data_IF_912751608618
#
_entry.id   IF_912751608618
#
_cell.length_a   1.000
_cell.length_b   1.000
_cell.length_c   1.000
_cell.angle_alpha   90.00
_cell.angle_beta   90.00
_cell.angle_gamma   90.00
#
_symmetry.space_group_name_H-M   'P 1'
#
loop_
_entity.id
_entity.type
_entity.pdbx_description
1 polymer ?
#
# COMPACT_ATOMS: atom_id res chain seq x y z
N UNK A 1 22.49 -12.07 -24.17
CA UNK A 1 23.58 -10.88 -23.35
C UNK A 1 23.01 -10.39 -22.52
N UNK A 2 23.15 -10.54 -21.40
CA UNK A 2 22.08 -10.25 -19.89
C UNK A 2 23.26 -9.01 -19.88
N UNK A 3 22.34 -7.70 -20.14
CA UNK A 3 22.99 -6.50 -19.59
C UNK A 3 23.67 -6.48 -18.69
N UNK A 4 24.62 -5.43 -18.37
CA UNK A 4 25.41 -4.95 -17.24
C UNK A 4 24.75 -5.09 -16.16
N UNK A 5 23.56 -4.36 -16.24
CA UNK A 5 23.04 -4.32 -15.03
C UNK A 5 22.00 -5.50 -14.62
N UNK A 6 21.44 -6.15 -15.18
CA UNK A 6 20.88 -7.31 -14.26
C UNK A 6 21.65 -8.50 -13.43
N UNK A 7 23.24 -8.41 -14.01
CA UNK A 7 24.04 -8.96 -13.38
C UNK A 7 24.40 -8.30 -11.95
N UNK A 8 24.19 -6.99 -11.74
CA UNK A 8 24.68 -6.26 -10.63
C UNK A 8 23.30 -6.47 -9.49
N UNK A 9 22.04 -6.77 -10.01
CA UNK A 9 20.86 -7.03 -9.57
C UNK A 9 20.53 -8.28 -9.35
N UNK A 10 21.03 -9.08 -9.88
CA UNK A 10 21.06 -10.75 -9.09
C UNK A 10 20.57 -11.27 -8.18
N UNK A 11 21.26 -10.59 -7.34
CA UNK A 11 21.06 -11.14 -6.02
C UNK A 11 20.10 -10.03 -4.74
N UNK A 12 19.25 -8.95 -4.91
CA UNK A 12 18.65 -8.27 -4.59
C UNK A 12 17.21 -8.95 -4.53
N UNK A 13 16.65 -8.29 -3.25
CA UNK A 13 15.35 -8.89 -3.04
C UNK A 13 15.02 -7.39 -2.68
N UNK A 14 13.68 -6.98 -3.50
CA UNK A 14 13.08 -5.92 -3.26
C UNK A 14 11.70 -6.14 -2.96
N UNK A 15 10.78 -4.82 -1.98
CA UNK A 15 9.17 -5.53 -2.05
C UNK A 15 8.68 -3.93 -1.66
N UNK A 16 7.57 -3.28 -2.30
CA UNK A 16 6.96 -2.39 -2.15
C UNK A 16 5.51 -2.72 -1.50
N UNK A 17 5.14 -1.24 -0.50
CA UNK A 17 4.27 -0.98 -0.14
C UNK A 17 3.16 -0.25 -1.77
N UNK A 18 1.69 -0.70 -1.27
CA UNK A 18 0.61 0.19 -2.60
C UNK A 18 -0.40 0.60 -1.38
N UNK A 19 -0.78 1.72 -1.71
CA UNK A 19 -2.26 2.76 -1.28
C UNK A 19 -2.57 3.48 -2.57
N UNK A 20 -3.88 3.04 -2.80
CA UNK A 20 -4.32 3.69 -4.28
C UNK A 20 -6.08 3.98 -3.26
N UNK A 21 -6.24 5.08 -4.05
CA UNK A 21 -7.44 5.48 -3.80
C UNK A 21 -8.32 5.91 -5.42
N UNK A 22 -8.88 5.05 -5.88
CA UNK A 22 -10.02 5.40 -7.21
C UNK A 22 -11.40 6.18 -6.83
N UNK A 23 -11.29 7.52 -7.17
CA UNK A 23 -12.73 8.04 -7.11
C UNK A 23 -13.00 7.93 -8.77
N UNK A 24 -14.63 7.74 -9.20
CA UNK A 24 -15.28 7.48 -9.94
C UNK A 24 -16.44 7.84 -9.59
N UNK A 25 -16.94 9.09 -10.05
CA UNK A 25 -18.21 9.53 -9.98
C UNK A 25 -18.37 9.65 -8.44
N UNK A 26 -19.61 9.06 -7.67
CA UNK A 26 -19.28 9.74 -6.59
C UNK A 26 -18.89 8.99 -5.44
N UNK A 27 -18.57 7.97 -6.20
CA UNK A 27 -17.62 7.00 -5.37
C UNK A 27 -15.75 6.87 -5.17
N UNK A 28 -15.53 6.18 -3.59
CA UNK A 28 -14.36 6.43 -3.53
C UNK A 28 -14.01 4.97 -3.00
N UNK A 29 -13.18 4.69 -3.78
CA UNK A 29 -13.16 3.29 -3.46
C UNK A 29 -11.03 3.37 -2.92
N UNK A 30 -10.82 2.36 -1.79
CA UNK A 30 -9.19 2.56 -1.29
C UNK A 30 -8.59 1.08 -1.41
N UNK A 31 -8.19 0.60 -1.84
CA UNK A 31 -6.69 -0.43 -2.08
C UNK A 31 -5.61 -0.01 -0.87
N UNK A 32 -5.53 -0.77 -0.23
CA UNK A 32 -4.26 -0.94 0.84
C UNK A 32 -3.62 -2.77 0.82
N UNK A 33 -2.05 -2.08 0.74
CA UNK A 33 -1.19 -3.31 0.80
C UNK A 33 0.03 -2.88 1.66
N UNK A 34 0.12 -2.79 3.21
CA UNK A 34 1.52 -2.85 3.73
C UNK A 34 0.75 -2.19 5.41
N UNK A 35 1.24 -1.90 6.23
CA UNK A 35 0.71 -1.28 7.32
C UNK A 35 0.92 0.26 7.39
N UNK A 36 0.65 0.46 6.35
CA UNK A 36 -0.04 2.44 5.80
C UNK A 36 -1.43 2.28 6.10
N UNK A 37 -2.17 3.82 6.41
CA UNK A 37 -3.39 3.92 6.19
C UNK A 37 -4.12 4.83 5.59
N UNK A 38 -4.82 4.92 5.19
CA UNK A 38 -5.96 5.96 4.22
C UNK A 38 -7.09 5.81 5.26
N UNK A 39 -6.98 7.40 5.63
CA UNK A 39 -7.87 8.12 6.33
C UNK A 39 -8.60 9.28 5.41
N UNK A 40 -9.91 9.43 5.81
CA UNK A 40 -11.04 10.30 5.03
C UNK A 40 -10.94 11.29 6.29
N UNK A 41 -10.60 12.69 5.87
CA UNK A 41 -11.56 13.92 6.30
C UNK A 41 -12.77 14.02 6.22
N UNK A 42 -13.84 13.78 6.96
CA UNK A 42 -15.20 14.14 6.55
C UNK A 42 -16.11 15.00 7.35
N UNK A 43 -16.32 16.12 7.76
CA UNK A 43 -17.57 17.06 8.52
C UNK A 43 -16.52 17.18 9.78
N UNK A 44 -15.49 16.98 10.11
CA UNK A 44 -14.12 17.21 11.10
C UNK A 44 -14.00 16.21 11.31
N UNK A 45 -14.66 15.04 10.98
CA UNK A 45 -13.60 13.37 11.65
C UNK A 45 -13.19 12.89 10.67
N UNK A 46 -12.01 12.08 11.44
CA UNK A 46 -11.09 11.16 11.07
C UNK A 46 -11.76 9.93 10.17
N UNK A 47 -12.24 9.35 9.34
CA UNK A 47 -12.61 8.38 8.73
C UNK A 47 -11.96 6.93 8.31
N UNK A 48 -11.40 5.94 9.12
CA UNK A 48 -10.49 4.96 8.42
C UNK A 48 -11.55 4.68 7.46
N UNK A 49 -10.09 4.28 6.23
CA UNK A 49 -10.91 4.04 4.60
C UNK A 49 -10.25 2.19 4.65
N UNK A 50 -8.86 1.88 5.16
CA UNK A 50 -8.54 0.61 4.98
C UNK A 50 -7.90 0.39 6.94
N UNK A 51 -7.34 -0.98 6.95
CA UNK A 51 -6.86 -1.44 7.63
C UNK A 51 -5.29 -1.38 7.30
N UNK A 52 -4.10 -1.43 8.67
CA UNK A 52 -3.16 -1.71 8.37
C UNK A 52 -2.92 -3.40 8.60
N UNK A 53 -2.40 -3.45 7.45
CA UNK A 53 -2.16 -4.78 7.34
C UNK A 53 -0.50 -5.50 8.35
N UNK A 54 -0.63 -5.62 9.66
CA UNK A 54 0.31 -6.22 10.50
C UNK A 54 0.13 -7.41 10.87
N UNK A 55 1.20 -7.95 11.06
CA UNK A 55 1.23 -9.55 11.76
C UNK A 55 0.67 -9.66 13.36
N UNK A 56 -0.39 -10.95 12.99
CA UNK A 56 -0.91 -11.01 14.30
C UNK A 56 -0.34 -12.30 14.59
N UNK A 57 0.29 -11.62 15.82
CA UNK A 57 0.95 -11.92 17.09
C UNK A 57 0.62 -12.97 17.63
N UNK A 58 0.24 -13.89 18.08
CA UNK A 58 -0.49 -14.59 18.92
C UNK A 58 1.05 -15.68 19.93
N UNK A 59 0.83 -14.78 21.20
CA UNK A 59 1.64 -15.21 22.08
C UNK A 59 1.13 -17.06 22.51
#
# INVERSE_FOLDING_TARGET
MRTATEALFSGFSFSTSALAALIFGRHLMVANSADGRAVLCRNGEAIDLSRDHKPIYLL
#
